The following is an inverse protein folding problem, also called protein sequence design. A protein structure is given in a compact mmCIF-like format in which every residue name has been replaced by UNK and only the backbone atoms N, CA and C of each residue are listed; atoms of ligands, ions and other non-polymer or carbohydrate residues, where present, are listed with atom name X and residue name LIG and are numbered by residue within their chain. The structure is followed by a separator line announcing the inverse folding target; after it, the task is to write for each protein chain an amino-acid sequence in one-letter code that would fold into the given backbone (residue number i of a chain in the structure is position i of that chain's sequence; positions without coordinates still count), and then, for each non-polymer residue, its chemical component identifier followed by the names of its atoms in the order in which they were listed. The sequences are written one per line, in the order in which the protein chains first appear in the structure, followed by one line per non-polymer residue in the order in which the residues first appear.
data_IF_009787722802
#
_entry.id   IF_009787722802
#
_cell.length_a   1.000
_cell.length_b   1.000
_cell.length_c   1.000
_cell.angle_alpha   90.00
_cell.angle_beta   90.00
_cell.angle_gamma   90.00
#
_symmetry.space_group_name_H-M   'P 1'
#
loop_
_entity.id
_entity.type
_entity.pdbx_description
1 polymer ?
#
# COMPACT_ATOMS: atom_id res chain seq x y z
N UNK A 1 -18.00 14.86 1.37
CA UNK A 1 -16.98 14.98 2.24
C UNK A 1 -15.74 15.07 1.54
N UNK A 2 -15.09 16.04 2.44
CA UNK A 2 -13.56 16.63 1.82
C UNK A 2 -12.85 15.56 2.72
N UNK A 3 -11.57 15.15 2.00
CA UNK A 3 -10.65 14.18 2.71
C UNK A 3 -9.59 15.38 3.06
N UNK A 4 -9.29 15.40 4.04
CA UNK A 4 -8.20 16.32 4.74
C UNK A 4 -6.60 15.63 5.05
N UNK A 5 -5.82 15.28 4.06
CA UNK A 5 -4.69 14.27 4.55
C UNK A 5 -4.04 14.63 5.52
N UNK A 6 -3.86 15.76 5.77
CA UNK A 6 -3.21 16.60 7.07
C UNK A 6 -3.76 16.02 8.67
N UNK A 7 -4.86 15.79 8.09
CA UNK A 7 -5.70 15.16 9.61
C UNK A 7 -5.69 13.63 9.72
N UNK A 8 -5.82 12.92 8.22
CA UNK A 8 -5.54 11.71 8.28
C UNK A 8 -4.05 11.75 8.64
N UNK A 9 -3.14 12.24 8.15
CA UNK A 9 -1.78 12.09 8.59
C UNK A 9 -1.66 11.86 10.28
N UNK A 10 -1.68 13.07 10.67
CA UNK A 10 -1.91 13.36 12.25
C UNK A 10 -2.69 12.19 13.34
N UNK A 11 -3.59 11.41 12.60
CA UNK A 11 -4.25 10.52 13.18
C UNK A 11 -3.56 9.08 13.19
N UNK A 12 -2.81 8.92 12.35
CA UNK A 12 -1.95 8.03 12.27
C UNK A 12 -0.74 8.10 12.73
N UNK A 13 -0.11 8.89 12.27
CA UNK A 13 1.65 8.78 12.50
C UNK A 13 2.05 9.45 13.97
N UNK A 14 2.45 8.55 14.81
CA UNK A 14 2.84 8.27 16.19
C UNK A 14 3.87 9.09 16.49
N UNK A 15 3.48 9.15 17.63
CA UNK A 15 4.16 9.99 18.73
C UNK A 15 5.65 9.93 19.25
N UNK A 16 5.47 8.18 18.98
CA UNK A 16 6.30 7.58 20.11
C UNK A 16 7.76 7.87 20.71
N UNK A 17 7.95 8.32 21.82
CA UNK A 17 9.61 8.79 22.22
C UNK A 17 10.56 7.53 21.94
N UNK A 18 9.61 6.04 22.28
CA UNK A 18 10.78 4.86 22.13
C UNK A 18 9.53 3.98 21.67
N UNK A 19 10.23 2.63 21.10
CA UNK A 19 9.75 1.55 20.93
C UNK A 19 8.70 0.88 20.28
N UNK A 20 7.68 1.38 19.60
CA UNK A 20 7.08 1.43 18.22
C UNK A 20 6.38 -0.09 18.32
N UNK A 21 6.60 -0.80 19.76
CA UNK A 21 6.90 -2.66 19.22
C UNK A 21 4.86 -3.02 19.72
N UNK A 22 4.37 -1.63 20.39
CA UNK A 22 2.83 -2.39 20.57
C UNK A 22 1.82 -1.07 20.01
N UNK A 23 0.45 -1.40 20.38
CA UNK A 23 -1.03 -0.61 19.63
C UNK A 23 -0.75 0.32 20.09
N UNK A 24 0.45 1.18 21.13
CA UNK A 24 0.57 2.41 21.45
C UNK A 24 0.65 3.22 20.73
N UNK A 25 1.60 2.52 19.35
CA UNK A 25 1.69 3.78 18.00
C UNK A 25 0.55 3.60 17.34
N UNK A 26 0.44 4.33 16.73
CA UNK A 26 -0.32 5.13 15.97
C UNK A 26 -0.53 3.98 14.82
N UNK A 27 0.87 4.02 14.03
CA UNK A 27 0.95 3.23 12.30
C UNK A 27 0.50 1.95 13.13
N UNK A 28 1.43 1.32 14.03
CA UNK A 28 0.91 -0.56 14.79
C UNK A 28 -0.80 -0.16 14.75
N UNK A 29 -1.18 0.59 15.62
CA UNK A 29 -2.41 0.35 15.83
C UNK A 29 -3.67 0.85 14.16
N UNK A 30 -2.95 0.94 13.25
CA UNK A 30 -3.83 1.31 12.13
C UNK A 30 -3.06 0.17 10.75
N UNK A 31 -2.31 -0.55 11.39
CA UNK A 31 -1.42 -1.61 10.67
C UNK A 31 -0.59 -0.95 9.58
N UNK A 32 -0.25 -0.23 9.53
CA UNK A 32 1.24 0.60 9.13
C UNK A 32 2.38 0.51 9.41
N UNK A 33 3.28 0.99 8.67
CA UNK A 33 4.40 0.54 9.36
C UNK A 33 4.90 2.16 9.75
N UNK A 34 6.07 2.42 10.66
CA UNK A 34 6.70 4.02 10.65
C UNK A 34 7.20 4.05 10.17
N UNK A 35 6.98 5.78 9.31
CA UNK A 35 8.09 5.76 7.93
C UNK A 35 8.69 7.25 8.65
N UNK A 36 9.12 8.31 8.22
CA UNK A 36 9.63 9.71 8.30
C UNK A 36 9.19 10.65 8.74
N UNK A 37 7.67 10.48 8.53
CA UNK A 37 6.42 11.25 8.75
C UNK A 37 6.30 11.47 10.12
N UNK A 38 6.37 10.21 11.00
CA UNK A 38 6.36 10.07 12.34
C UNK A 38 7.22 10.94 13.30
N UNK A 39 7.11 11.60 14.13
CA UNK A 39 7.60 13.41 14.91
C UNK A 39 8.71 12.94 15.56
N UNK A 40 8.54 11.53 16.68
CA UNK A 40 9.85 11.01 17.41
C UNK A 40 10.76 10.11 16.71
N UNK A 41 10.38 9.17 16.19
CA UNK A 41 10.64 7.77 15.78
C UNK A 41 11.58 7.84 14.38
N UNK A 42 10.53 8.93 13.53
CA UNK A 42 11.14 8.95 12.07
C UNK A 42 11.91 8.08 11.36
N UNK A 43 11.14 6.58 11.58
CA UNK A 43 11.18 5.58 10.71
C UNK A 43 12.72 5.12 10.92
N UNK A 44 13.40 5.49 12.03
CA UNK A 44 14.64 5.19 11.95
C UNK A 44 15.19 3.88 12.23
N UNK A 45 16.07 2.86 11.94
CA UNK A 45 16.41 1.95 11.98
C UNK A 45 16.21 0.81 13.49
N UNK A 46 16.30 1.89 14.62
CA UNK A 46 15.70 1.43 16.22
C UNK A 46 14.28 0.88 16.39
N UNK A 47 13.38 1.78 15.41
CA UNK A 47 11.88 1.82 15.01
C UNK A 47 11.54 0.48 15.14
N UNK A 48 11.18 -0.31 16.01
CA UNK A 48 10.46 -1.63 16.48
C UNK A 48 9.46 -1.87 14.93
N UNK A 49 8.79 -0.64 14.23
CA UNK A 49 7.63 -0.89 13.44
C UNK A 49 8.07 0.05 12.16
N UNK A 50 9.39 0.02 11.61
CA UNK A 50 9.81 0.53 10.68
C UNK A 50 9.97 -1.11 9.35
N UNK A 51 9.76 -0.35 8.13
CA UNK A 51 9.71 -1.37 7.09
C UNK A 51 11.41 -1.89 7.12
N UNK A 52 11.60 -3.43 7.12
CA UNK A 52 13.40 -3.46 6.77
C UNK A 52 13.13 -4.11 5.03
N UNK A 53 14.02 -3.26 4.46
CA UNK A 53 14.93 -3.59 3.13
C UNK A 53 15.49 -4.80 3.28
N UNK A 54 15.00 -5.97 2.89
CA UNK A 54 16.13 -7.29 2.28
C UNK A 54 16.59 -6.86 1.35
N UNK A 55 17.51 -6.81 0.77
CA UNK A 55 18.62 -6.93 0.15
C UNK A 55 18.76 -8.10 -0.50
N UNK A 56 18.92 -9.46 -1.18
CA UNK A 56 19.00 -10.13 -1.23
C UNK A 56 20.17 -10.25 -2.66
N UNK A 57 21.48 -10.42 -1.75
CA UNK A 57 22.60 -10.63 -2.72
C UNK A 57 22.79 -11.90 -4.16
N UNK A 58 21.93 -11.02 -4.98
CA UNK A 58 22.07 -12.05 -5.99
C UNK A 58 23.61 -12.32 -6.59
N UNK A 59 23.76 -13.53 -6.50
CA UNK A 59 25.34 -14.04 -6.51
C UNK A 59 25.27 -14.27 -8.16
N UNK A 60 25.99 -13.17 -8.93
CA UNK A 60 26.36 -13.22 -10.17
C UNK A 60 27.50 -14.45 -9.79
N UNK A 61 26.95 -15.96 -10.34
CA UNK A 61 27.48 -16.67 -10.88
C UNK A 61 27.88 -16.14 -12.07
N UNK A 62 28.86 -16.39 -12.44
CA UNK A 62 29.47 -15.39 -13.67
C UNK A 62 29.81 -17.11 -14.28
N UNK A 63 28.51 -17.16 -14.99
CA UNK A 63 28.54 -18.33 -16.53
C UNK A 63 29.48 -17.79 -17.33
N UNK A 64 30.95 -17.82 -17.85
CA UNK A 64 31.57 -17.92 -19.16
C UNK A 64 30.41 -17.89 -20.17
N UNK A 65 29.78 -17.05 -21.05
CA UNK A 65 29.13 -17.04 -21.76
C UNK A 65 30.23 -17.10 -23.43
N UNK A 66 30.36 -18.55 -23.45
CA UNK A 66 30.81 -18.85 -24.60
C UNK A 66 30.76 -17.88 -25.99
N UNK A 67 31.30 -17.53 -26.62
CA UNK A 67 31.36 -16.41 -27.96
C UNK A 67 30.84 -17.70 -29.28
N UNK A 68 29.30 -18.31 -29.21
CA UNK A 68 28.68 -18.86 -30.34
C UNK A 68 28.40 -18.04 -31.44
N UNK A 69 29.29 -17.51 -32.21
CA UNK A 69 28.61 -16.66 -33.51
C UNK A 69 27.29 -17.11 -34.06
N UNK A 70 26.59 -15.91 -34.03
CA UNK A 70 25.34 -15.92 -35.00
C UNK A 70 25.13 -16.31 -36.56
N UNK A 71 24.07 -17.92 -36.16
CA UNK A 71 23.74 -18.36 -37.52
C UNK A 71 22.65 -17.62 -37.82
N UNK A 72 22.32 -16.92 -38.37
CA UNK A 72 20.99 -16.35 -39.12
C UNK A 72 20.56 -17.61 -40.10
N UNK A 73 19.74 -17.62 -40.09
CA UNK A 73 18.28 -18.30 -41.18
C UNK A 73 17.44 -18.13 -40.87
N UNK A 74 16.34 -16.90 -41.90
CA UNK A 74 15.38 -16.72 -41.68
C UNK A 74 14.34 -18.23 -42.07
N UNK A 75 13.42 -18.19 -42.21
CA UNK A 75 12.10 -18.25 -42.60
C UNK A 75 10.59 -18.05 -41.93
N UNK A 76 10.07 -16.88 -42.67
CA UNK A 76 8.80 -16.58 -42.43
C UNK A 76 8.00 -17.50 -43.03
N UNK A 77 6.96 -17.76 -42.21
CA UNK A 77 5.45 -18.11 -43.12
C UNK A 77 4.55 -17.57 -42.12
N UNK A 78 3.78 -17.15 -42.39
CA UNK A 78 2.33 -16.41 -41.47
C UNK A 78 1.59 -17.53 -40.65
N UNK A 79 1.38 -16.88 -39.47
CA UNK A 79 0.10 -17.13 -39.14
C UNK A 79 -1.10 -16.43 -37.83
N UNK A 80 -2.08 -16.42 -38.05
CA UNK A 80 -3.09 -15.03 -37.62
C UNK A 80 -3.54 -15.79 -36.30
N UNK A 81 -3.71 -14.75 -35.59
CA UNK A 81 -4.02 -14.97 -33.75
C UNK A 81 -4.59 -14.23 -33.33
N UNK A 82 -4.96 -12.62 -33.47
CA UNK A 82 -5.74 -11.65 -32.97
C UNK A 82 -7.03 -12.36 -32.00
N UNK A 83 -6.71 -12.61 -30.84
CA UNK A 83 -7.93 -12.52 -29.62
C UNK A 83 -8.13 -11.32 -29.09
N UNK A 84 -8.94 -10.80 -29.01
CA UNK A 84 -9.54 -9.65 -28.58
C UNK A 84 -10.29 -10.04 -27.40
N UNK A 85 -9.69 -9.63 -26.13
CA UNK A 85 -10.70 -10.14 -24.70
C UNK A 85 -10.75 -8.89 -24.21
N UNK A 86 -11.79 -7.84 -24.74
CA UNK A 86 -12.54 -6.86 -24.13
C UNK A 86 -13.54 -7.52 -23.81
N UNK A 87 -13.77 -7.55 -22.34
CA UNK A 87 -14.90 -7.86 -21.71
C UNK A 87 -14.54 -7.25 -20.23
N UNK A 88 -14.69 -5.64 -20.18
CA UNK A 88 -15.74 -4.92 -19.73
C UNK A 88 -16.30 -5.47 -18.46
N UNK A 89 -15.96 -5.79 -17.11
CA UNK A 89 -16.80 -5.65 -15.92
C UNK A 89 -17.44 -4.28 -15.41
N UNK A 90 -17.96 -3.49 -16.32
CA UNK A 90 -18.83 -2.53 -15.01
C UNK A 90 -19.52 -3.42 -14.64
N UNK A 91 -19.89 -3.44 -13.15
CA UNK A 91 -20.61 -3.20 -12.25
C UNK A 91 -20.72 -2.53 -11.19
N UNK A 92 -20.83 -1.47 -11.49
CA UNK A 92 -21.69 -0.06 -10.48
C UNK A 92 -22.76 -0.75 -10.23
N UNK A 93 -23.05 -0.94 -8.64
CA UNK A 93 -24.30 -1.24 -7.90
C UNK A 93 -23.77 -0.69 -6.66
N UNK A 94 -24.03 0.23 -6.81
CA UNK A 94 -24.51 0.92 -5.26
C UNK A 94 -25.46 0.22 -4.52
N UNK A 95 -25.57 0.00 -3.12
CA UNK A 95 -26.73 -0.65 -2.43
C UNK A 95 -27.52 0.48 -2.03
N UNK A 96 -27.89 1.35 -2.32
CA UNK A 96 -29.12 2.09 -1.99
C UNK A 96 -29.55 1.18 -0.80
N UNK A 97 -29.69 1.26 0.92
CA UNK A 97 -30.39 1.39 1.96
C UNK A 97 -30.53 2.91 2.11
N UNK A 98 -31.88 3.19 1.59
CA UNK A 98 -32.44 4.66 2.14
C UNK A 98 -32.89 4.05 3.51
N UNK A 99 -33.12 5.32 4.59
CA UNK A 99 -34.31 5.60 5.42
C UNK A 99 -34.56 4.75 6.57
N UNK A 100 -33.72 4.96 7.48
CA UNK A 100 -35.09 5.21 8.63
C UNK A 100 -34.01 6.11 9.75
N UNK A 101 -34.67 7.27 9.56
CA UNK A 101 -34.80 8.46 10.71
C UNK A 101 -35.52 7.85 11.52
N UNK A 102 -34.97 7.98 13.04
CA UNK A 102 -35.79 8.39 14.38
C UNK A 102 -34.74 9.70 15.07
N UNK A 103 -35.62 10.77 15.55
CA UNK A 103 -34.72 11.48 16.17
C UNK A 103 -35.29 11.87 17.42
N UNK A 104 -34.67 12.69 18.28
CA UNK A 104 -34.90 13.00 19.67
C UNK A 104 -33.86 12.42 20.66
N UNK A 105 -33.51 13.63 21.77
CA UNK A 105 -33.38 14.50 22.27
C UNK A 105 -32.25 15.24 23.22
N UNK A 106 -32.30 15.94 23.15
CA UNK A 106 -30.96 16.96 23.83
C UNK A 106 -31.38 16.67 25.47
N UNK A 107 -30.96 16.60 26.15
CA UNK A 107 -30.99 17.29 27.28
C UNK A 107 -29.15 18.29 27.82
N UNK A 108 -29.38 19.25 27.60
CA UNK A 108 -28.94 20.53 28.52
C UNK A 108 -29.38 20.56 30.15
N UNK A 109 -28.23 20.59 31.15
CA UNK A 109 -28.83 20.88 32.22
C UNK A 109 -27.23 21.88 32.59
N UNK A 110 -27.27 22.68 33.18
CA UNK A 110 -26.50 23.67 34.18
C UNK A 110 -26.65 23.20 35.28
N UNK A 111 -25.04 22.91 35.79
CA UNK A 111 -24.50 23.67 37.23
C UNK A 111 -23.46 23.47 37.66
#
# INVERSE_FOLDING_TARGET
MELNPEKLLKTICCSCETGCNSLKCGCRKHGLKCTNLCSNCHGSEQCANVEKKIYEEVKEDSDEIADEEPMQTENDEDDDGLEDVEDLLESERPVETNDQEIPSKKTETDE
#
